data_IF_159122056607
#
_entry.id   IF_159122056607
#
_cell.length_a   1.000
_cell.length_b   1.000
_cell.length_c   1.000
_cell.angle_alpha   90.00
_cell.angle_beta   90.00
_cell.angle_gamma   90.00
#
_symmetry.space_group_name_H-M   'P 1'
#
loop_
_entity.id
_entity.type
_entity.pdbx_description
1 polymer ?
#
# COMPACT_ATOMS: atom_id res chain seq x y z
N UNK A 1 -11.89 -17.47 30.59
CA UNK A 1 -10.27 -17.90 30.05
C UNK A 1 -10.46 -17.25 28.71
N UNK A 2 -9.70 -15.67 28.52
CA UNK A 2 -10.01 -15.45 26.63
C UNK A 2 -8.81 -14.91 26.77
N UNK A 3 -8.19 -15.50 26.00
CA UNK A 3 -6.19 -15.49 25.95
C UNK A 3 -6.08 -14.18 24.46
N UNK A 4 -5.49 -13.15 25.03
CA UNK A 4 -5.36 -12.03 24.19
C UNK A 4 -4.48 -12.59 22.94
N UNK A 5 -4.91 -11.63 21.81
CA UNK A 5 -4.56 -12.46 20.67
C UNK A 5 -3.29 -11.01 20.47
N UNK A 6 -2.28 -11.23 21.33
CA UNK A 6 -1.57 -10.11 21.11
C UNK A 6 -0.27 -10.85 20.01
N UNK A 7 -0.79 -9.91 18.82
CA UNK A 7 -0.14 -9.82 17.63
C UNK A 7 1.25 -9.22 18.30
N UNK A 8 2.13 -10.23 18.20
CA UNK A 8 3.73 -9.94 18.40
C UNK A 8 4.06 -8.32 17.56
N UNK A 9 3.58 -7.80 16.78
CA UNK A 9 4.04 -7.11 16.05
C UNK A 9 3.77 -5.52 16.10
N UNK A 10 3.76 -4.08 17.04
CA UNK A 10 3.11 -3.13 17.07
C UNK A 10 3.08 -2.38 16.34
N UNK A 11 1.66 -1.90 16.23
CA UNK A 11 1.06 -1.47 15.35
C UNK A 11 0.98 0.05 15.89
N UNK A 12 1.07 0.93 14.80
CA UNK A 12 1.09 2.39 14.52
C UNK A 12 -0.08 2.63 14.05
N UNK A 13 -1.23 3.69 14.45
CA UNK A 13 -2.43 4.51 13.96
C UNK A 13 -1.79 5.52 12.89
N UNK A 14 -2.15 4.95 11.53
CA UNK A 14 -1.98 6.21 10.78
C UNK A 14 -2.96 6.41 10.22
N UNK A 15 -3.82 7.76 9.71
CA UNK A 15 -4.94 8.43 9.20
C UNK A 15 -4.55 8.75 8.05
N UNK A 16 -5.45 7.94 6.56
CA UNK A 16 -4.98 7.81 5.30
C UNK A 16 -6.06 8.62 5.34
N UNK A 17 -6.02 9.30 4.27
CA UNK A 17 -7.50 10.11 3.28
C UNK A 17 -7.82 9.56 2.38
N UNK A 18 -8.87 8.79 2.44
CA UNK A 18 -9.22 8.34 0.67
C UNK A 18 -10.26 9.03 0.09
N UNK A 19 -10.29 9.06 -0.75
CA UNK A 19 -11.67 9.77 -1.64
C UNK A 19 -13.47 8.59 -1.35
N UNK A 20 -14.12 9.54 -1.03
CA UNK A 20 -15.43 9.38 -0.52
C UNK A 20 -15.67 7.89 -0.88
N UNK A 21 -15.77 7.93 -2.75
CA UNK A 21 -15.56 6.58 -3.68
C UNK A 21 -14.88 5.29 -3.47
N UNK A 22 -14.00 5.31 -2.76
CA UNK A 22 -12.72 4.48 -2.53
C UNK A 22 -13.16 3.72 -1.23
N UNK A 23 -13.27 4.94 -0.40
CA UNK A 23 -13.32 4.78 0.87
C UNK A 23 -14.93 3.56 0.71
N UNK A 24 -15.90 3.79 0.06
CA UNK A 24 -17.20 3.50 0.14
C UNK A 24 -17.13 1.82 -0.30
N UNK A 25 -15.72 1.68 -1.76
CA UNK A 25 -15.59 0.17 -2.36
C UNK A 25 -14.95 -0.85 -1.38
N UNK A 26 -14.03 0.17 -0.51
CA UNK A 26 -13.01 -0.53 -0.03
C UNK A 26 -14.37 -1.28 1.51
N UNK A 27 -14.84 -0.73 2.12
CA UNK A 27 -15.58 -0.74 3.01
C UNK A 27 -17.08 -1.94 2.75
N UNK A 28 -17.44 -1.97 1.14
CA UNK A 28 -18.46 -3.02 0.63
C UNK A 28 -17.80 -4.44 0.49
N UNK A 29 -16.39 -4.63 -0.07
CA UNK A 29 -15.39 -5.44 -0.24
C UNK A 29 -14.93 -5.93 0.92
N UNK A 30 -14.85 -5.21 2.23
CA UNK A 30 -14.36 -5.88 3.34
C UNK A 30 -15.75 -6.38 4.22
N UNK A 31 -16.84 -5.95 4.38
CA UNK A 31 -18.18 -6.46 4.69
C UNK A 31 -18.65 -7.99 3.69
N UNK A 32 -18.38 -8.10 2.51
CA UNK A 32 -18.77 -8.93 1.69
C UNK A 32 -17.87 -10.21 2.17
N UNK A 33 -16.72 -9.94 2.42
CA UNK A 33 -15.48 -11.11 3.09
C UNK A 33 -15.54 -11.25 4.29
N UNK A 34 -16.20 -10.52 5.05
CA UNK A 34 -16.15 -10.62 6.87
C UNK A 34 -15.35 -10.37 7.51
N UNK A 35 -14.47 -9.36 6.84
CA UNK A 35 -12.88 -8.58 7.40
C UNK A 35 -13.14 -7.31 7.39
N UNK A 36 -12.06 -7.21 7.98
CA UNK A 36 -11.42 -5.72 8.70
C UNK A 36 -10.99 -4.49 7.22
N UNK A 37 -11.74 -3.22 6.88
CA UNK A 37 -10.95 -2.70 5.74
C UNK A 37 -9.42 -2.29 6.27
N UNK A 38 -9.33 -2.56 7.90
CA UNK A 38 -7.71 -2.50 8.06
C UNK A 38 -7.34 -3.70 7.61
N UNK A 39 -7.72 -4.99 7.55
CA UNK A 39 -6.71 -5.99 6.80
C UNK A 39 -6.59 -6.24 5.47
N UNK A 40 -7.45 -5.28 4.68
CA UNK A 40 -7.39 -5.11 3.44
C UNK A 40 -6.60 -4.16 2.71
N UNK A 41 -6.31 -3.04 3.72
CA UNK A 41 -5.61 -1.70 3.49
C UNK A 41 -3.94 -2.16 3.78
N UNK A 42 -3.95 -2.90 4.90
CA UNK A 42 -2.40 -3.72 5.00
C UNK A 42 -2.06 -4.34 4.33
N UNK A 43 -2.74 -5.45 3.87
CA UNK A 43 -2.55 -6.28 2.83
C UNK A 43 -2.32 -5.87 1.72
N UNK A 44 -2.88 -4.77 0.85
CA UNK A 44 -3.01 -3.82 -0.34
C UNK A 44 -1.57 -2.87 -0.40
N UNK A 45 -1.29 -2.74 1.01
CA UNK A 45 0.00 -1.57 1.03
C UNK A 45 1.22 -2.31 1.29
N UNK A 46 1.06 -3.55 1.65
CA UNK A 46 2.36 -4.64 1.61
C UNK A 46 2.63 -5.24 0.18
N UNK A 47 1.85 -5.70 -0.11
CA UNK A 47 1.41 -5.70 -2.00
C UNK A 47 2.36 -5.04 -2.77
N UNK A 48 1.62 -3.34 -2.86
CA UNK A 48 1.82 -2.84 -3.34
C UNK A 48 3.72 -2.24 -3.47
N UNK A 49 4.11 -2.50 -1.61
CA UNK A 49 5.52 -1.93 -1.36
C UNK A 49 6.20 -3.43 -2.35
N UNK A 50 5.94 -4.16 -1.96
CA UNK A 50 6.71 -5.64 -2.57
C UNK A 50 7.10 -5.33 -3.81
N UNK A 51 5.95 -4.71 -4.70
CA UNK A 51 6.21 -4.59 -6.23
C UNK A 51 6.63 -3.26 -6.89
N UNK A 52 6.92 -2.43 -5.44
CA UNK A 52 7.42 -1.21 -6.41
C UNK A 52 9.01 -1.33 -6.68
N UNK A 53 9.48 -0.66 -7.64
CA UNK A 53 11.20 -1.19 -8.22
C UNK A 53 11.31 -0.94 -7.29
N UNK A 54 13.03 -0.82 -7.13
CA UNK A 54 13.98 -0.44 -6.43
C UNK A 54 14.51 1.13 -6.93
N UNK A 55 14.27 1.61 -5.50
CA UNK A 55 14.27 2.74 -5.41
C UNK A 55 15.67 3.27 -6.63
N UNK A 56 16.87 2.29 -6.64
CA UNK A 56 17.78 2.40 -7.63
C UNK A 56 17.22 2.13 -9.14
N UNK A 57 16.35 1.40 -9.58
CA UNK A 57 15.76 0.91 -10.89
C UNK A 57 15.18 2.20 -11.14
N UNK A 58 14.26 2.98 -10.39
CA UNK A 58 13.56 4.40 -10.58
C UNK A 58 14.84 5.21 -11.05
N UNK A 59 15.61 5.54 -10.23
CA UNK A 59 16.55 6.52 -10.11
C UNK A 59 17.34 6.14 -11.71
N UNK A 60 17.86 5.47 -11.70
CA UNK A 60 18.29 4.32 -12.75
C UNK A 60 17.69 4.70 -14.31
N UNK A 61 16.46 4.64 -14.61
CA UNK A 61 15.45 4.82 -15.47
C UNK A 61 15.42 6.35 -15.84
N UNK A 62 15.40 7.19 -14.67
CA UNK A 62 15.28 8.60 -15.35
C UNK A 62 16.91 9.18 -15.62
N UNK A 63 17.76 8.55 -15.27
CA UNK A 63 19.50 9.02 -15.99
C UNK A 63 19.51 8.92 -17.28
N UNK A 64 18.62 7.36 -17.31
CA UNK A 64 18.83 6.36 -19.10
C UNK A 64 17.97 7.80 -19.89
N UNK A 65 16.60 8.43 -19.36
CA UNK A 65 15.57 9.11 -20.26
C UNK A 65 16.77 10.12 -20.41
N UNK A 66 17.02 10.99 -19.67
CA UNK A 66 17.57 12.13 -19.82
C UNK A 66 18.69 12.40 -20.73
N UNK A 67 19.36 11.08 -20.90
CA UNK A 67 21.04 11.06 -22.01
C UNK A 67 20.08 10.66 -23.18
N UNK A 68 19.08 10.30 -23.63
CA UNK A 68 18.73 10.30 -25.08
C UNK A 68 18.28 11.43 -25.61
N UNK A 69 17.64 13.06 -24.78
CA UNK A 69 17.08 13.74 -25.90
C UNK A 69 17.81 14.77 -25.39
N UNK A 70 18.82 15.09 -26.00
CA UNK A 70 19.68 15.76 -25.92
C UNK A 70 21.16 16.10 -26.90
N UNK A 71 20.63 15.96 -28.28
CA UNK A 71 21.49 15.69 -29.72
C UNK A 71 20.88 15.85 -31.07
N UNK A 72 20.95 16.87 -31.25
CA UNK A 72 20.23 17.48 -32.54
C UNK A 72 19.36 18.09 -32.93
#
# INVERSE_FOLDING_TARGET
>A
MGRPRVSDEKRIATAVRLPESLHRRLQLAASDRDVSANLLITRAVDEYLERLPSADTVLSSKRARSERGGGS
#
